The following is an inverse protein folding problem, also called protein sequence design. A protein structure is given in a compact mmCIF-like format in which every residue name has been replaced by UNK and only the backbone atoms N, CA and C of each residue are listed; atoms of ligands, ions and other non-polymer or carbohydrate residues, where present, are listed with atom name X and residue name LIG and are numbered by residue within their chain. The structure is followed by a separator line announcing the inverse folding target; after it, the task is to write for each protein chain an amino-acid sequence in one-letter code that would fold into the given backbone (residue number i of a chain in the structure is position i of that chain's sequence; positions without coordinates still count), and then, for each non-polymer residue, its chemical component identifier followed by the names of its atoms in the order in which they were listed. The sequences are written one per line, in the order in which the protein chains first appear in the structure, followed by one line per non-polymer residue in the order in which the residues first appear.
data_IF_029448977517
#
_entry.id   IF_029448977517
#
_cell.length_a   1.000
_cell.length_b   1.000
_cell.length_c   1.000
_cell.angle_alpha   90.00
_cell.angle_beta   90.00
_cell.angle_gamma   90.00
#
_symmetry.space_group_name_H-M   'P 1'
#
loop_
_entity.id
_entity.type
_entity.pdbx_description
1 polymer ?
#
# COMPACT_ATOMS: atom_id res chain seq x y z
N UNK A 1 -10.47 29.25 0.84
CA UNK A 1 -11.42 27.63 0.72
C UNK A 1 -12.30 27.33 -0.45
N UNK A 2 -11.80 27.11 -1.82
CA UNK A 2 -12.19 27.52 -2.74
C UNK A 2 -12.85 26.30 -2.53
N UNK A 3 -14.36 26.02 -2.64
CA UNK A 3 -15.08 24.77 -2.80
C UNK A 3 -15.66 24.21 -4.25
N UNK A 4 -14.95 23.11 -4.39
CA UNK A 4 -15.13 22.69 -5.50
C UNK A 4 -16.50 22.67 -5.98
N UNK A 5 -16.93 22.59 -7.34
CA UNK A 5 -18.46 22.62 -8.18
C UNK A 5 -18.38 20.95 -8.09
N UNK A 6 -19.78 20.95 -7.28
CA UNK A 6 -20.58 19.51 -7.64
C UNK A 6 -20.30 18.40 -8.02
N UNK A 7 -20.32 18.86 -9.70
CA UNK A 7 -19.61 17.76 -10.78
C UNK A 7 -18.21 17.84 -10.82
N UNK A 8 -17.20 18.17 -9.95
CA UNK A 8 -16.20 17.74 -9.57
C UNK A 8 -15.95 16.69 -8.32
N UNK A 9 -16.79 16.52 -7.98
CA UNK A 9 -17.88 15.57 -6.84
C UNK A 9 -18.27 14.68 -7.79
N UNK A 10 -18.72 15.11 -8.46
CA UNK A 10 -19.41 13.49 -9.36
C UNK A 10 -18.61 13.23 -10.36
N UNK A 11 -17.20 13.87 -10.45
CA UNK A 11 -16.36 12.67 -11.45
C UNK A 11 -14.90 12.25 -10.87
N UNK A 12 -15.58 12.41 -9.22
CA UNK A 12 -14.48 12.15 -7.92
C UNK A 12 -15.48 10.58 -7.46
N UNK A 13 -14.46 9.86 -7.56
CA UNK A 13 -15.16 8.33 -7.05
C UNK A 13 -14.87 8.20 -5.52
N UNK A 14 -16.68 7.05 -4.56
CA UNK A 14 -16.31 7.44 -3.45
C UNK A 14 -14.78 7.37 -2.33
N UNK A 15 -13.66 6.34 -3.54
CA UNK A 15 -12.75 6.67 -2.51
C UNK A 15 -12.01 8.22 -2.44
N UNK A 16 -12.23 9.10 -3.43
CA UNK A 16 -11.33 10.16 -3.39
C UNK A 16 -12.00 11.38 -1.94
N UNK A 17 -13.47 10.90 -2.33
CA UNK A 17 -14.56 11.29 -1.41
C UNK A 17 -14.17 10.99 0.41
N UNK A 18 -13.39 9.83 0.49
CA UNK A 18 -13.05 9.32 1.69
C UNK A 18 -11.57 10.01 1.88
N UNK A 19 -10.89 10.08 1.25
CA UNK A 19 -9.26 10.61 1.44
C UNK A 19 -9.11 12.15 1.31
N UNK A 20 -10.20 12.80 0.85
CA UNK A 20 -10.34 13.84 0.99
C UNK A 20 -11.04 14.12 2.54
N UNK A 21 -12.04 13.27 3.09
CA UNK A 21 -12.79 13.16 4.53
C UNK A 21 -11.43 13.13 5.65
N UNK A 22 -10.65 12.04 5.00
CA UNK A 22 -8.96 11.87 6.06
C UNK A 22 -7.90 12.13 5.28
N UNK A 23 -8.38 13.18 4.97
CA UNK A 23 -6.93 13.92 4.86
C UNK A 23 -5.53 14.28 5.63
N UNK A 24 -6.01 13.75 6.82
CA UNK A 24 -5.04 14.11 8.11
C UNK A 24 -4.37 12.41 7.90
N UNK A 25 -4.99 11.35 8.67
CA UNK A 25 -4.13 10.18 8.31
C UNK A 25 -3.73 9.31 7.25
N UNK A 26 -4.26 10.32 5.85
CA UNK A 26 -4.12 9.61 4.58
C UNK A 26 -2.77 10.57 4.10
N UNK A 27 -2.01 11.55 5.09
CA UNK A 27 -0.89 12.59 4.53
C UNK A 27 -0.21 12.01 5.62
N UNK A 28 -0.14 11.47 7.07
CA UNK A 28 0.19 10.29 7.83
C UNK A 28 1.13 9.16 7.08
N UNK A 29 0.38 8.23 6.20
CA UNK A 29 0.73 7.23 5.82
C UNK A 29 1.37 7.61 4.52
N UNK A 30 1.34 8.19 4.12
CA UNK A 30 1.81 8.58 1.92
C UNK A 30 2.98 9.92 2.27
N UNK A 31 3.06 10.84 3.34
CA UNK A 31 4.31 11.88 3.32
C UNK A 31 4.54 11.66 4.77
N UNK A 32 5.24 10.09 5.16
CA UNK A 32 5.90 10.23 6.53
C UNK A 32 7.49 10.58 6.34
N UNK A 33 7.66 10.81 7.57
CA UNK A 33 9.53 11.54 7.92
C UNK A 33 10.36 10.30 7.36
N UNK A 34 9.91 9.27 7.65
CA UNK A 34 11.13 8.70 6.67
C UNK A 34 11.36 8.85 5.11
N UNK A 35 9.78 8.60 4.24
CA UNK A 35 10.07 9.28 3.11
C UNK A 35 10.50 10.42 2.67
N UNK A 36 10.12 11.31 3.26
CA UNK A 36 10.55 12.42 3.38
C UNK A 36 12.17 13.25 3.20
N UNK A 37 12.46 12.07 4.32
CA UNK A 37 14.29 12.06 4.67
C UNK A 37 14.27 11.65 3.61
N UNK A 38 14.17 9.97 2.87
CA UNK A 38 14.89 9.37 1.89
C UNK A 38 14.95 11.02 0.13
N UNK A 39 13.20 11.60 -0.09
CA UNK A 39 13.67 12.39 -0.76
C UNK A 39 14.52 13.64 -0.71
N UNK A 40 14.54 13.53 0.43
CA UNK A 40 15.55 15.13 0.99
C UNK A 40 17.22 14.83 1.15
N UNK A 41 17.73 13.49 0.72
CA UNK A 41 18.70 12.69 0.93
C UNK A 41 19.44 13.01 2.52
N UNK A 42 18.52 13.26 3.31
CA UNK A 42 19.02 12.93 4.61
C UNK A 42 18.36 11.51 5.43
N UNK A 43 17.97 10.80 4.97
CA UNK A 43 17.63 9.01 5.34
C UNK A 43 18.92 8.83 6.48
N UNK A 44 18.90 8.75 7.61
CA UNK A 44 19.44 7.47 8.26
C UNK A 44 19.47 6.26 7.64
N UNK A 45 20.49 5.58 7.04
CA UNK A 45 20.49 4.25 6.69
C UNK A 45 19.90 3.56 7.82
N UNK A 46 19.74 3.65 9.34
CA UNK A 46 19.38 2.48 10.36
C UNK A 46 18.45 2.45 9.91
N UNK A 47 17.66 3.58 9.75
CA UNK A 47 15.65 3.68 9.45
C UNK A 47 15.87 3.17 8.34
N UNK A 48 16.07 2.87 7.00
CA UNK A 48 16.15 2.40 5.77
C UNK A 48 16.44 0.85 6.23
N UNK A 49 16.91 0.19 6.26
CA UNK A 49 17.80 -1.05 6.87
C UNK A 49 16.84 -1.58 7.66
N UNK A 50 15.88 -1.05 8.39
CA UNK A 50 15.42 -1.90 9.53
C UNK A 50 13.42 -1.75 8.62
N UNK A 51 13.30 -0.45 7.80
CA UNK A 51 12.13 -0.85 7.25
C UNK A 51 12.37 -1.65 6.31
N UNK A 52 13.66 -2.06 5.78
CA UNK A 52 13.80 -3.39 4.47
C UNK A 52 13.51 -4.79 5.11
N UNK A 53 14.10 -4.79 6.01
CA UNK A 53 14.13 -6.64 7.31
C UNK A 53 12.53 -6.55 6.96
N UNK A 54 11.86 -5.25 7.80
CA UNK A 54 10.43 -5.72 8.22
C UNK A 54 9.45 -5.52 7.01
N UNK A 55 9.78 -5.13 6.06
CA UNK A 55 9.00 -5.26 4.58
C UNK A 55 9.24 -6.09 4.05
N UNK A 56 9.98 -6.82 4.08
CA UNK A 56 10.50 -8.46 3.51
C UNK A 56 9.16 -9.09 4.11
N UNK A 57 9.10 -9.10 5.50
CA UNK A 57 8.10 -10.01 6.34
C UNK A 57 6.93 -10.08 6.01
N UNK A 58 6.28 -7.94 6.01
CA UNK A 58 5.33 -8.38 5.24
C UNK A 58 4.96 -8.62 3.89
N UNK A 59 5.69 -8.42 3.12
CA UNK A 59 5.14 -8.86 2.05
C UNK A 59 5.23 -10.07 1.68
N UNK A 60 5.94 -11.17 2.37
CA UNK A 60 5.57 -12.44 2.57
C UNK A 60 4.27 -12.99 3.39
N UNK A 61 3.85 -11.91 3.97
CA UNK A 61 2.43 -11.86 4.29
C UNK A 61 1.19 -11.96 3.54
N UNK A 62 1.99 -10.59 2.35
CA UNK A 62 0.91 -9.79 1.54
C UNK A 62 0.73 -10.73 0.59
N UNK A 63 1.89 -12.05 0.37
CA UNK A 63 1.45 -12.44 -1.14
C UNK A 63 -0.02 -13.89 -0.84
N UNK A 64 -0.25 -14.44 0.84
CA UNK A 64 -1.40 -15.16 0.69
C UNK A 64 -2.58 -14.21 0.53
N UNK A 65 -2.19 -13.24 1.35
CA UNK A 65 -3.58 -12.26 1.44
C UNK A 65 -4.14 -11.65 -0.12
N UNK A 66 -3.16 -11.40 -1.50
CA UNK A 66 -3.22 -10.78 -2.62
C UNK A 66 -4.28 -12.40 -3.43
N UNK A 67 -3.15 -13.51 -3.15
CA UNK A 67 -3.77 -14.98 -3.40
C UNK A 67 -5.23 -15.04 -3.00
N UNK A 68 -5.99 -15.00 -1.84
CA UNK A 68 -7.53 -15.35 -1.41
C UNK A 68 -8.25 -14.00 -2.01
N UNK A 69 -7.81 -12.82 -2.54
CA UNK A 69 -8.63 -11.86 -3.37
C UNK A 69 -8.84 -12.27 -4.81
N UNK A 70 -7.57 -13.18 -5.38
CA UNK A 70 -7.67 -13.50 -7.00
C UNK A 70 -8.83 -14.79 -6.61
N UNK A 71 -8.59 -15.57 -5.93
CA UNK A 71 -9.56 -16.53 -5.87
C UNK A 71 -11.46 -16.05 -5.33
N UNK A 72 -11.78 -14.46 -4.55
CA UNK A 72 -12.88 -14.04 -4.70
C UNK A 72 -12.80 -13.33 -5.66
N UNK A 73 -11.85 -13.09 -6.54
CA UNK A 73 -12.43 -11.91 -7.44
C UNK A 73 -12.80 -13.30 -8.84
N UNK A 74 -12.33 -14.48 -9.04
CA UNK A 74 -12.82 -15.68 -9.64
C UNK A 74 -14.03 -16.06 -9.19
N UNK A 75 -15.01 -15.74 -7.86
CA UNK A 75 -16.19 -16.04 -7.73
C UNK A 75 -17.24 -14.82 -7.87
N UNK A 76 -16.53 -13.88 -6.89
CA UNK A 76 -17.84 -12.54 -6.69
C UNK A 76 -17.27 -11.45 -7.51
N UNK A 77 -16.19 -11.33 -8.58
CA UNK A 77 -16.24 -10.36 -9.65
C UNK A 77 -17.58 -9.92 -10.53
N UNK A 78 -17.71 -8.66 -10.76
CA UNK A 78 -18.71 -8.43 -11.83
C UNK A 78 -18.03 -8.21 -13.07
N UNK A 79 -16.58 -8.35 -13.21
CA UNK A 79 -15.53 -8.08 -14.43
C UNK A 79 -14.57 -9.34 -14.31
N UNK A 80 -14.56 -9.97 -15.81
CA UNK A 80 -13.79 -11.07 -15.65
C UNK A 80 -12.12 -10.55 -15.63
N UNK A 81 -12.08 -9.60 -15.83
CA UNK A 81 -11.05 -8.92 -15.88
C UNK A 81 -10.11 -8.07 -14.79
N UNK A 82 -11.04 -8.01 -13.88
CA UNK A 82 -10.40 -8.02 -12.31
C UNK A 82 -9.26 -9.00 -11.94
N UNK A 83 -9.59 -10.22 -12.13
CA UNK A 83 -8.89 -11.64 -12.10
C UNK A 83 -7.50 -11.38 -12.72
N UNK A 84 -7.62 -10.02 -14.06
CA UNK A 84 -6.02 -10.27 -14.45
C UNK A 84 -5.33 -9.42 -14.11
N UNK A 85 -5.93 -8.17 -13.88
CA UNK A 85 -5.70 -6.88 -13.03
C UNK A 85 -4.35 -7.50 -11.29
N UNK A 86 -5.44 -8.40 -10.41
CA UNK A 86 -5.04 -9.33 -9.24
C UNK A 86 -3.75 -9.81 -9.52
N UNK A 87 -3.74 -10.97 -11.11
CA UNK A 87 -2.69 -11.75 -11.19
C UNK A 87 -1.50 -11.15 -11.61
N UNK A 88 -1.40 -10.15 -12.44
CA UNK A 88 -0.46 -8.92 -12.45
C UNK A 88 0.19 -8.56 -11.20
N UNK A 89 -0.41 -8.26 -10.50
CA UNK A 89 -0.15 -7.26 -8.95
C UNK A 89 0.77 -8.52 -8.48
N UNK A 90 0.01 -9.90 -8.52
CA UNK A 90 0.86 -11.22 -7.56
C UNK A 90 2.49 -11.78 -8.58
N UNK A 91 2.29 -11.80 -9.67
CA UNK A 91 3.50 -12.00 -10.41
C UNK A 91 4.47 -10.92 -9.75
N UNK A 92 4.28 -9.50 -9.68
CA UNK A 92 5.04 -8.66 -9.51
C UNK A 92 5.95 -9.03 -8.10
N UNK A 93 4.55 -9.48 -6.90
CA UNK A 93 5.09 -10.04 -5.92
C UNK A 93 6.61 -10.59 -5.77
N UNK A 94 6.72 -12.23 -6.57
CA UNK A 94 7.38 -12.90 -6.92
C UNK A 94 8.75 -11.91 -7.08
N UNK A 95 8.97 -11.29 -7.90
CA UNK A 95 9.79 -10.17 -8.44
C UNK A 95 10.63 -9.24 -7.27
N UNK A 96 9.50 -8.45 -6.65
CA UNK A 96 9.82 -8.10 -5.37
C UNK A 96 10.38 -8.83 -4.27
N UNK A 97 9.96 -10.20 -3.88
CA UNK A 97 10.58 -10.83 -3.16
C UNK A 97 11.73 -11.48 -3.62
N UNK A 98 12.64 -11.64 -5.02
CA UNK A 98 13.43 -11.92 -5.40
C UNK A 98 14.48 -10.12 -5.19
N UNK A 99 13.69 -9.01 -5.53
CA UNK A 99 14.53 -8.09 -4.78
C UNK A 99 15.04 -8.02 -3.62
N UNK A 100 13.87 -8.64 -2.73
CA UNK A 100 14.46 -8.06 -1.75
C UNK A 100 15.60 -8.72 -0.80
N UNK A 101 15.68 -10.71 -1.68
CA UNK A 101 16.72 -10.78 -1.18
C UNK A 101 18.13 -10.88 -1.97
N UNK A 102 17.89 -9.93 -2.95
CA UNK A 102 19.30 -9.50 -3.92
C UNK A 102 19.63 -8.26 -2.81
N UNK A 103 18.96 -7.45 -2.59
CA UNK A 103 18.52 -6.17 -1.67
C UNK A 103 19.70 -5.91 -0.31
N UNK A 104 18.85 -6.79 0.30
CA UNK A 104 19.51 -6.97 2.03
C UNK A 104 20.87 -7.47 1.93
N UNK A 105 21.80 -7.93 1.51
CA UNK A 105 23.35 -8.08 1.18
C UNK A 105 23.77 -7.00 1.32
N UNK A 106 23.61 -6.19 0.00
CA UNK A 106 24.24 -4.81 -0.09
C UNK A 106 23.96 -4.34 1.27
N UNK A 107 23.29 -4.12 1.77
CA UNK A 107 22.79 -3.62 3.12
C UNK A 107 23.63 -4.13 4.81
N UNK A 108 23.70 -5.12 4.54
CA UNK A 108 24.37 -6.02 5.74
C UNK A 108 23.08 -6.35 6.36
N UNK A 109 22.09 -6.52 5.97
CA UNK A 109 20.81 -6.89 6.56
C UNK A 109 20.27 -8.50 6.38
N UNK A 110 20.13 -9.12 7.43
CA UNK A 110 20.23 -10.96 7.15
C UNK A 110 18.68 -10.79 7.33
N UNK A 111 18.12 -11.63 6.17
CA UNK A 111 16.73 -11.10 6.31
C UNK A 111 15.81 -12.39 6.93
N UNK A 112 16.50 -13.32 7.29
CA UNK A 112 16.48 -14.81 8.42
C UNK A 112 16.45 -14.10 9.90
N UNK A 113 17.41 -12.97 10.01
CA UNK A 113 16.91 -13.08 11.58
C UNK A 113 16.17 -11.91 11.73
N UNK A 114 15.69 -11.13 11.04
CA UNK A 114 14.76 -10.17 11.35
C UNK A 114 13.81 -10.65 11.87
N UNK A 115 13.43 -9.97 13.47
CA UNK A 115 12.47 -10.63 14.43
C UNK A 115 11.04 -9.25 13.98
N UNK A 116 10.04 -9.87 13.95
CA UNK A 116 8.64 -9.00 13.45
C UNK A 116 8.67 -8.22 14.15
N UNK A 117 8.83 -6.80 14.47
CA UNK A 117 8.42 -6.26 15.27
C UNK A 117 6.60 -5.92 15.48
N UNK A 118 5.71 -5.32 16.23
CA UNK A 118 4.53 -5.29 17.17
C UNK A 118 4.01 -4.74 15.58
N UNK A 119 4.00 -3.34 15.47
CA UNK A 119 3.57 -2.84 13.78
C UNK A 119 2.86 -3.32 12.96
N UNK A 120 4.52 -4.22 12.66
CA UNK A 120 4.59 -5.86 11.67
C UNK A 120 3.63 -6.29 12.05
N UNK A 121 3.18 -6.89 13.34
CA UNK A 121 2.78 -8.06 13.34
C UNK A 121 1.33 -8.09 13.70
N UNK A 122 0.73 -6.58 13.89
CA UNK A 122 -0.59 -5.89 13.74
C UNK A 122 -0.86 -5.97 12.46
N UNK A 123 -0.11 -5.45 11.56
CA UNK A 123 -0.70 -5.34 9.81
C UNK A 123 -0.64 -7.04 9.79
N UNK A 124 -0.06 -7.93 9.48
CA UNK A 124 -0.11 -9.36 9.16
C UNK A 124 -1.06 -9.78 9.82
N UNK A 125 -1.67 -9.82 11.30
CA UNK A 125 -2.79 -10.07 11.80
C UNK A 125 -3.95 -9.16 10.81
N UNK A 126 -4.22 -8.19 10.38
CA UNK A 126 -5.09 -7.48 9.99
C UNK A 126 -5.53 -8.25 8.50
N UNK A 127 -4.10 -8.38 8.08
CA UNK A 127 -4.39 -9.47 6.60
C UNK A 127 -4.96 -10.70 6.47
N UNK A 128 -4.38 -11.47 8.54
CA UNK A 128 -4.90 -12.74 7.77
C UNK A 128 -6.58 -12.57 8.24
N UNK A 129 -6.98 -11.79 8.98
CA UNK A 129 -8.53 -11.60 9.28
C UNK A 129 -9.29 -11.29 8.14
N UNK A 130 -8.88 -10.58 7.36
CA UNK A 130 -9.16 -10.04 5.40
C UNK A 130 -9.34 -11.58 5.15
N UNK A 131 -8.86 -12.27 4.95
CA UNK A 131 -8.84 -13.67 4.45
C UNK A 131 -9.49 -14.63 4.68
N UNK A 132 -10.46 -14.14 5.59
CA UNK A 132 -12.04 -14.93 5.96
C UNK A 132 -12.63 -14.39 4.70
N UNK A 133 -13.89 -15.90 4.34
CA UNK A 133 -14.76 -16.11 3.70
C UNK A 133 -15.69 -14.81 3.71
N UNK A 134 -16.17 -14.48 4.98
CA UNK A 134 -16.82 -13.69 5.53
C UNK A 134 -16.93 -12.23 5.08
N UNK A 135 -15.32 -11.76 4.48
CA UNK A 135 -14.88 -10.51 4.29
C UNK A 135 -15.59 -10.51 2.75
N UNK A 136 -16.16 -9.41 2.28
CA UNK A 136 -16.64 -9.13 0.97
C UNK A 136 -15.51 -8.45 0.09
N UNK A 137 -15.96 -9.18 -1.54
CA UNK A 137 -14.92 -8.58 -2.33
C UNK A 137 -14.56 -7.45 -2.15
N UNK A 138 -15.61 -6.76 -2.19
CA UNK A 138 -15.62 -5.08 -2.43
C UNK A 138 -14.64 -4.57 -0.53
N UNK A 139 -14.63 -4.96 0.03
CA UNK A 139 -13.83 -4.50 1.40
C UNK A 139 -12.25 -4.62 0.53
N UNK A 140 -11.76 -6.64 0.20
CA UNK A 140 -10.70 -6.92 -0.10
C UNK A 140 -10.06 -6.02 -0.92
N UNK A 141 -11.00 -5.26 -2.07
CA UNK A 141 -9.62 -5.18 -3.33
C UNK A 141 -9.83 -3.65 -3.07
N UNK A 142 -10.95 -2.91 -1.88
CA UNK A 142 -10.63 -1.73 -1.27
C UNK A 142 -8.97 -0.84 -0.68
N UNK A 143 -9.17 -2.80 0.55
CA UNK A 143 -7.50 -2.22 1.30
C UNK A 143 -7.18 -2.45 0.20
N UNK A 144 -7.26 -3.77 -0.71
CA UNK A 144 -5.33 -3.99 -1.47
C UNK A 144 -5.12 -2.96 -2.32
N UNK A 145 -6.25 -1.96 -3.07
CA UNK A 145 -5.96 -0.93 -3.49
C UNK A 145 -5.59 -0.24 -2.65
N UNK A 146 -5.86 0.22 -1.46
CA UNK A 146 -5.20 1.44 -0.56
C UNK A 146 -3.59 0.85 0.24
N UNK A 147 -3.36 -0.62 0.38
CA UNK A 147 -1.76 -0.55 0.56
C UNK A 147 -0.85 -0.77 -0.64
N UNK A 148 -1.35 -0.61 -1.91
CA UNK A 148 -0.48 -0.06 -2.87
C UNK A 148 -0.72 1.47 -3.55
N UNK A 149 -1.49 1.89 -3.23
CA UNK A 149 -1.67 3.42 -3.81
C UNK A 149 -0.88 4.03 -2.37
N UNK A 150 -0.46 3.70 -1.16
CA UNK A 150 -0.10 4.44 0.03
C UNK A 150 1.56 4.01 -0.80
N UNK A 151 2.02 2.62 -0.77
CA UNK A 151 3.61 2.68 -1.60
C UNK A 151 3.92 3.58 -2.89
N UNK A 152 2.72 3.81 -3.30
CA UNK A 152 2.95 4.29 -4.80
C UNK A 152 2.92 5.82 -4.44
N UNK A 153 2.37 6.32 -3.73
CA UNK A 153 2.07 7.90 -3.63
C UNK A 153 3.49 8.14 -2.38
N UNK A 154 4.04 7.40 -1.90
CA UNK A 154 4.79 7.87 -0.77
C UNK A 154 6.39 7.55 -1.73
N UNK A 155 6.48 6.81 -2.99
CA UNK A 155 7.88 6.52 -3.04
C UNK A 155 7.80 7.46 -4.45
N UNK A 156 6.76 7.38 -5.18
CA UNK A 156 6.69 8.69 -5.72
C UNK A 156 7.20 9.90 -5.18
N UNK A 157 7.07 10.56 -4.75
CA UNK A 157 7.68 11.88 -3.86
C UNK A 157 9.00 11.33 -3.80
N UNK A 158 10.11 10.73 -3.86
CA UNK A 158 11.52 10.36 -4.07
C UNK A 158 11.88 10.59 -5.71
N UNK A 159 10.74 10.19 -6.64
CA UNK A 159 11.16 11.14 -7.71
C UNK A 159 10.80 11.94 -8.30
N UNK A 160 9.84 12.98 -7.45
CA UNK A 160 9.58 14.36 -7.77
C UNK A 160 10.79 14.98 -8.53
N UNK A 161 10.51 16.30 -9.57
CA UNK A 161 11.37 17.01 -9.80
C UNK A 161 12.11 17.74 -8.32
N UNK A 162 13.09 17.99 -8.35
CA UNK A 162 13.76 19.05 -6.94
C UNK A 162 13.71 17.80 -5.77
N UNK A 163 13.97 16.50 -5.94
CA UNK A 163 13.68 15.47 -5.15
C UNK A 163 15.41 15.05 -5.24
N UNK A 164 16.39 14.98 -4.11
CA UNK A 164 17.32 14.88 -3.40
C UNK A 164 17.74 13.35 -3.16
N UNK A 165 16.79 12.39 -3.12
CA UNK A 165 17.26 11.16 -3.54
C UNK A 165 18.61 10.46 -3.63
N UNK A 166 18.99 9.73 -2.62
CA UNK A 166 20.23 9.21 -2.40
C UNK A 166 20.46 8.13 -3.96
N UNK A 167 21.61 8.46 -4.67
CA UNK A 167 21.71 7.41 -5.71
C UNK A 167 21.48 6.15 -5.26
N UNK A 168 22.18 4.94 -4.29
CA UNK A 168 22.34 4.55 -3.35
C UNK A 168 20.51 3.47 -3.50
N UNK A 169 19.32 4.20 -2.98
CA UNK A 169 18.23 4.38 -2.65
C UNK A 169 17.30 4.99 -3.72
N UNK A 170 17.65 4.99 -4.82
CA UNK A 170 16.76 5.48 -6.23
C UNK A 170 15.92 4.18 -6.96
N UNK A 171 16.95 2.71 -6.96
CA UNK A 171 16.37 1.61 -7.27
C UNK A 171 14.94 1.26 -6.53
N UNK A 172 15.41 1.25 -5.16
CA UNK A 172 14.29 1.16 -3.92
C UNK A 172 12.53 2.23 -4.59
N UNK A 173 13.04 3.23 -4.56
CA UNK A 173 11.99 4.15 -4.88
C UNK A 173 11.18 4.36 -6.56
N UNK A 174 12.41 3.54 -7.64
CA UNK A 174 11.63 3.39 -8.47
C UNK A 174 10.78 2.06 -8.71
N UNK A 175 11.10 1.19 -7.72
CA UNK A 175 9.96 0.06 -7.66
C UNK A 175 8.63 0.68 -7.30
N UNK A 176 8.46 1.45 -6.46
CA UNK A 176 7.17 1.67 -6.38
C UNK A 176 6.49 3.04 -6.83
N UNK A 177 7.86 3.92 -7.42
CA UNK A 177 7.58 5.63 -7.42
C UNK A 177 6.88 5.41 -8.74
N UNK A 178 7.36 4.45 -9.71
CA UNK A 178 7.06 4.79 -11.53
C UNK A 178 5.74 4.51 -11.62
N UNK A 179 5.66 5.29 -12.87
CA UNK A 179 4.25 5.50 -13.87
C UNK A 179 3.70 4.00 -13.81
N UNK A 180 4.40 3.07 -14.22
CA UNK A 180 3.84 1.50 -14.27
C UNK A 180 3.04 1.43 -13.07
N UNK A 181 4.00 1.13 -12.21
CA UNK A 181 3.47 1.00 -10.75
C UNK A 181 1.77 2.01 -10.39
N UNK A 182 1.76 3.14 -10.53
CA UNK A 182 1.03 4.32 -10.82
C UNK A 182 -0.18 4.07 -11.22
N UNK A 183 -0.24 3.40 -12.72
CA UNK A 183 -1.08 2.92 -13.20
C UNK A 183 -1.73 1.64 -13.34
N UNK A 184 -0.63 0.67 -12.26
CA UNK A 184 -1.31 -0.68 -11.68
C UNK A 184 -2.41 -0.21 -10.69
N UNK A 185 -1.81 0.48 -9.60
CA UNK A 185 -2.71 1.50 -8.54
C UNK A 185 -3.96 1.73 -9.12
N UNK A 186 -3.83 2.65 -10.18
CA UNK A 186 -5.65 3.23 -10.56
C UNK A 186 -6.17 2.33 -11.65
N UNK A 187 -5.59 0.81 -11.77
CA UNK A 187 -6.33 -0.16 -12.37
C UNK A 187 -6.97 -0.74 -11.15
N UNK A 188 -6.71 -1.39 -10.03
CA UNK A 188 -7.51 -1.33 -8.98
C UNK A 188 -7.83 -0.22 -7.93
N UNK A 189 -7.99 1.02 -8.17
CA UNK A 189 -8.93 2.14 -7.53
C UNK A 189 -10.15 1.74 -8.82
N UNK A 190 -9.89 1.15 -9.70
CA UNK A 190 -11.31 1.68 -10.68
C UNK A 190 -12.28 0.15 -10.64
N UNK A 191 -11.45 -0.75 -10.07
CA UNK A 191 -12.03 -1.93 -9.48
C UNK A 191 -12.83 -1.71 -8.22
N UNK A 192 -12.03 -1.46 -7.46
CA UNK A 192 -12.45 -0.64 -6.01
C UNK A 192 -14.18 0.25 -6.08
N UNK A 193 -14.01 0.97 -6.99
CA UNK A 193 -14.54 2.13 -7.50
C UNK A 193 -16.18 1.70 -7.76
N UNK A 194 -15.81 0.96 -9.17
CA UNK A 194 -17.13 0.24 -9.85
C UNK A 194 -17.59 -0.59 -8.29
N UNK A 195 -17.00 -1.49 -7.64
CA UNK A 195 -17.45 -2.32 -6.61
C UNK A 195 -18.06 -1.54 -5.59
N UNK A 196 -17.69 -0.45 -4.57
CA UNK A 196 -18.24 0.47 -4.11
C UNK A 196 -19.30 1.05 -4.50
N UNK A 197 -19.62 1.23 -5.71
CA UNK A 197 -21.18 2.21 -6.61
C UNK A 197 -22.19 1.13 -6.29
N UNK A 198 -22.13 -0.15 -6.20
CA UNK A 198 -23.03 -1.54 -5.81
C UNK A 198 -22.92 -1.62 -4.62
N UNK A 199 -22.47 -1.24 -3.71
CA UNK A 199 -22.22 -2.00 -2.20
C UNK A 199 -23.30 -0.91 -1.59
N UNK A 200 -24.50 -2.11 -0.52
CA UNK A 200 -25.07 -1.60 0.83
C UNK A 200 -24.49 -0.77 1.59
N UNK A 201 -25.14 0.09 1.97
CA UNK A 201 -24.45 0.82 3.47
C UNK A 201 -23.53 0.39 4.38
N UNK A 202 -24.11 -0.47 4.71
CA UNK A 202 -23.12 -1.50 5.65
C UNK A 202 -21.89 -2.08 5.24
N UNK A 203 -21.80 -2.15 3.88
CA UNK A 203 -20.58 -2.58 3.33
C UNK A 203 -20.18 -1.35 2.88
N UNK A 204 -20.41 -0.36 2.53
CA UNK A 204 -19.63 0.92 2.38
C UNK A 204 -18.85 1.43 3.94
N UNK A 205 -19.88 1.27 4.95
CA UNK A 205 -19.03 1.46 6.50
C UNK A 205 -18.14 0.55 6.66
N UNK A 206 -18.12 -0.38 6.21
CA UNK A 206 -17.14 -1.68 6.41
C UNK A 206 -15.52 -1.38 5.82
N UNK A 207 -16.66 -0.78 4.27
CA UNK A 207 -14.92 -0.38 3.40
C UNK A 207 -14.31 0.60 4.16
N UNK A 208 -14.95 1.11 4.63
CA UNK A 208 -14.75 3.11 5.04
C UNK A 208 -13.79 2.64 6.36
N UNK A 209 -14.02 1.47 7.20
CA UNK A 209 -13.47 1.35 8.08
C UNK A 209 -12.20 0.72 8.30
N UNK A 210 -12.13 -0.33 7.07
CA UNK A 210 -11.15 -1.11 6.86
C UNK A 210 -9.85 -0.01 5.68
N UNK A 211 -10.25 0.88 5.36
CA UNK A 211 -9.57 1.81 4.33
C UNK A 211 -8.48 2.94 5.76
N UNK A 212 -9.52 3.13 6.59
CA UNK A 212 -9.06 4.10 8.16
C UNK A 212 -7.73 2.85 8.38
N UNK A 213 -8.03 1.29 8.96
CA UNK A 213 -7.31 1.02 9.46
C UNK A 213 -6.01 0.57 9.07
N UNK A 214 -6.25 0.52 7.05
CA UNK A 214 -4.85 0.42 6.59
C UNK A 214 -4.00 1.92 6.95
N UNK A 215 -4.67 3.08 6.67
CA UNK A 215 -3.56 4.41 7.01
C UNK A 215 -3.23 4.23 8.16
N UNK A 216 -3.90 3.83 9.51
CA UNK A 216 -3.50 3.01 10.63
C UNK A 216 -2.11 2.47 11.12
N UNK A 217 -1.86 1.33 10.18
CA UNK A 217 -1.23 0.74 10.04
C UNK A 217 -0.07 1.08 9.55
N UNK A 218 0.02 1.60 8.38
CA UNK A 218 0.73 2.36 7.42
C UNK A 218 1.58 3.44 8.46
N UNK A 219 1.04 4.38 9.02
CA UNK A 219 1.27 5.29 9.93
C UNK A 219 2.42 4.30 10.95
N UNK A 220 1.82 3.35 11.73
CA UNK A 220 2.69 2.24 12.47
C UNK A 220 3.94 1.81 11.77
N UNK A 221 3.64 1.07 11.24
CA UNK A 221 4.16 0.63 10.50
C UNK A 221 5.76 1.45 9.78
N UNK A 222 5.48 2.81 9.28
CA UNK A 222 6.97 3.46 9.05
C UNK A 222 7.05 3.89 10.47
N UNK A 223 6.56 4.05 11.41
CA UNK A 223 7.05 4.81 12.55
C UNK A 223 7.91 3.64 13.26
N UNK A 224 7.95 2.62 13.04
CA UNK A 224 9.20 1.39 13.61
C UNK A 224 10.20 1.49 12.76
N UNK A 225 10.04 2.32 12.02
CA UNK A 225 11.72 2.28 10.75
C UNK A 225 12.26 3.76 11.47
N UNK A 226 11.95 4.41 12.19
CA UNK A 226 12.44 5.77 13.54
C UNK A 226 12.79 4.86 14.73
N UNK A 227 14.31 5.03 15.14
CA UNK A 227 14.35 4.30 16.58
C UNK A 227 13.44 4.89 17.50
N UNK A 228 13.79 3.90 18.29
CA UNK A 228 13.48 3.58 19.83
C UNK A 228 14.31 5.14 20.50
N UNK A 229 13.62 6.46 20.23
CA UNK A 229 14.06 7.69 20.43
C UNK A 229 15.30 7.77 22.26
#
# INVERSE_FOLDING_TARGET
MEGKTREEVEKSGMIDTWLMKHRLIYTGATRHPLILSIRDGTVDLSAYKRWLGQDYIFVRAFVPFVASILIKAWKESDDATDMEVILSGMASLNDEIAWFKSEAPKWGVQLTDIVPQKANQDYCRFLESLMSLDVKYTVVITVFWAIEAVYQTSFALCLEDGSKTPAELRETCQRWGNDGFGQYCNSLKKIANRRLEKASDDVLSAVEVALLRVLELEVEFWNMSRGDA
#
